data_IF_117980395178
#
_entry.id   IF_117980395178
#
_cell.length_a   1.000
_cell.length_b   1.000
_cell.length_c   1.000
_cell.angle_alpha   90.00
_cell.angle_beta   90.00
_cell.angle_gamma   90.00
#
_symmetry.space_group_name_H-M   'P 1'
#
loop_
_entity.id
_entity.type
_entity.pdbx_description
1 polymer ?
#
# COMPACT_ATOMS: atom_id res chain seq x y z
N UNK A 1 19.51 13.24 -29.69
CA UNK A 1 18.20 12.56 -28.16
C UNK A 1 17.29 13.56 -27.33
N UNK A 2 15.95 13.56 -27.40
CA UNK A 2 15.66 15.05 -26.53
C UNK A 2 16.46 14.48 -25.12
N UNK A 3 16.45 15.02 -24.39
CA UNK A 3 16.42 15.15 -22.70
C UNK A 3 15.29 15.50 -22.21
N UNK A 4 15.02 14.95 -21.29
CA UNK A 4 14.06 15.00 -20.27
C UNK A 4 13.72 16.55 -19.74
N UNK A 5 13.42 17.82 -20.08
CA UNK A 5 13.50 18.72 -19.50
C UNK A 5 13.12 18.66 -18.21
N UNK A 6 13.31 20.02 -17.12
CA UNK A 6 13.00 20.65 -16.09
C UNK A 6 11.44 19.83 -15.64
N UNK A 7 11.67 18.66 -14.05
CA UNK A 7 10.29 18.21 -14.28
C UNK A 7 9.81 19.69 -13.69
N UNK A 8 8.38 20.00 -14.29
CA UNK A 8 7.36 20.96 -13.72
C UNK A 8 6.37 20.20 -12.41
N UNK A 9 6.50 20.87 -11.32
CA UNK A 9 5.82 20.11 -10.36
C UNK A 9 4.48 20.32 -9.94
N UNK A 10 3.43 19.00 -9.83
CA UNK A 10 1.87 19.61 -10.10
C UNK A 10 1.34 19.19 -8.36
N UNK A 11 0.32 20.32 -8.54
CA UNK A 11 -0.47 19.81 -6.88
C UNK A 11 -1.03 18.89 -7.35
N UNK A 12 -1.13 18.01 -5.78
CA UNK A 12 -2.34 17.00 -5.71
C UNK A 12 -3.51 16.98 -5.02
N UNK A 13 -4.87 17.21 -5.60
CA UNK A 13 -6.13 16.86 -4.88
C UNK A 13 -6.02 15.59 -4.01
N UNK A 14 -6.29 14.55 -4.55
CA UNK A 14 -6.16 12.95 -3.80
C UNK A 14 -5.23 12.65 -4.06
N UNK A 15 -4.25 11.47 -2.72
CA UNK A 15 -3.82 10.47 -2.91
C UNK A 15 -3.66 9.77 -1.71
N UNK A 16 -4.29 8.70 -2.41
CA UNK A 16 -4.55 7.60 -1.86
C UNK A 16 -3.94 6.12 -2.24
N UNK A 17 -3.08 5.12 -0.75
CA UNK A 17 -2.16 4.46 -1.02
C UNK A 17 -3.09 2.86 -0.81
N UNK A 18 -2.73 2.07 -1.23
CA UNK A 18 -2.95 0.55 -0.54
C UNK A 18 -1.37 0.29 -0.65
N UNK A 19 -1.25 -0.13 0.33
CA UNK A 19 0.66 -1.24 0.61
C UNK A 19 -0.22 -2.45 1.05
N UNK A 20 0.74 -3.21 0.19
CA UNK A 20 0.37 -4.87 0.12
C UNK A 20 1.62 -5.72 0.18
N UNK A 21 1.82 -6.31 1.69
CA UNK A 21 2.50 -7.08 2.07
C UNK A 21 2.32 -8.79 1.77
N UNK A 22 1.96 -9.15 0.83
CA UNK A 22 2.47 -10.78 0.87
C UNK A 22 3.25 -11.88 2.02
N UNK A 23 2.64 -13.03 2.36
CA UNK A 23 3.50 -13.36 3.30
C UNK A 23 3.06 -14.94 3.08
N UNK A 24 3.49 -15.88 3.54
CA UNK A 24 3.27 -17.04 4.08
C UNK A 24 3.09 -17.14 5.12
N UNK A 25 2.00 -18.34 5.40
CA UNK A 25 1.56 -18.73 7.09
C UNK A 25 1.94 -20.05 7.07
N UNK A 26 1.63 -20.69 8.71
CA UNK A 26 1.74 -22.08 8.78
C UNK A 26 0.67 -22.97 8.61
N UNK A 27 1.18 -23.99 7.81
CA UNK A 27 -0.20 -25.46 7.47
C UNK A 27 -1.39 -25.07 8.54
N UNK A 28 -2.29 -24.80 8.54
CA UNK A 28 -3.57 -25.54 9.16
C UNK A 28 -3.42 -24.35 10.11
N UNK A 29 -3.06 -23.31 10.28
CA UNK A 29 -3.13 -21.90 11.36
C UNK A 29 -4.08 -21.14 10.75
N UNK A 30 -4.91 -21.56 10.05
CA UNK A 30 -6.01 -20.94 9.57
C UNK A 30 -7.31 -20.73 10.58
N UNK A 31 -7.44 -21.78 10.81
CA UNK A 31 -8.36 -22.18 11.91
C UNK A 31 -7.63 -21.33 13.42
N UNK A 32 -6.93 -21.44 13.79
CA UNK A 32 -6.28 -20.51 14.83
C UNK A 32 -6.11 -18.78 14.42
N UNK A 33 -6.11 -18.44 13.09
CA UNK A 33 -6.20 -16.80 12.68
C UNK A 33 -7.23 -16.12 12.57
N UNK A 34 -8.35 -17.44 12.21
CA UNK A 34 -10.09 -16.27 12.51
C UNK A 34 -10.18 -15.99 13.48
N UNK A 35 -10.35 -17.11 14.66
CA UNK A 35 -10.26 -16.71 16.02
C UNK A 35 -9.62 -15.45 16.98
N UNK A 36 -8.16 -15.29 15.88
CA UNK A 36 -7.26 -14.38 16.11
C UNK A 36 -7.44 -12.69 15.70
N UNK A 37 -7.93 -12.73 14.71
CA UNK A 37 -8.73 -11.59 13.67
C UNK A 37 -9.52 -10.80 14.64
N UNK A 38 -10.56 -11.55 14.80
CA UNK A 38 -11.95 -11.30 15.22
C UNK A 38 -11.40 -10.80 16.93
N UNK A 39 -10.38 -11.50 17.59
CA UNK A 39 -10.18 -11.26 18.83
C UNK A 39 -9.22 -9.24 18.94
N UNK A 40 -9.28 -9.53 17.78
CA UNK A 40 -8.46 -7.86 17.52
C UNK A 40 -9.44 -6.59 16.75
N UNK A 41 -10.58 -7.00 16.93
CA UNK A 41 -11.85 -6.42 16.13
C UNK A 41 -11.34 -6.23 14.60
N UNK A 42 -10.76 -7.39 13.97
CA UNK A 42 -11.38 -7.67 12.26
C UNK A 42 -12.21 -8.48 12.29
N UNK A 43 -13.44 -7.58 11.15
CA UNK A 43 -14.57 -7.99 10.52
C UNK A 43 -14.02 -9.24 9.34
N UNK A 44 -14.95 -10.33 8.89
CA UNK A 44 -15.03 -10.62 8.15
C UNK A 44 -15.73 -10.03 6.69
N UNK A 45 -15.13 -9.70 5.72
CA UNK A 45 -15.89 -8.85 4.59
C UNK A 45 -16.11 -9.67 3.47
N UNK A 46 -17.71 -8.92 3.72
CA UNK A 46 -19.20 -9.90 2.78
C UNK A 46 -19.48 -8.48 2.24
N UNK A 47 -19.55 -8.73 1.03
CA UNK A 47 -20.46 -7.90 0.18
C UNK A 47 -22.03 -7.99 0.05
N UNK A 48 -22.77 -8.94 1.08
CA UNK A 48 -23.72 -8.33 1.96
C UNK A 48 -23.97 -7.67 3.09
N UNK A 49 -22.85 -6.89 3.67
CA UNK A 49 -22.63 -6.04 4.41
C UNK A 49 -22.77 -4.93 4.03
N UNK A 50 -23.51 -4.19 3.76
CA UNK A 50 -23.75 -2.57 2.65
C UNK A 50 -23.03 -1.54 3.72
N UNK A 51 -23.12 -1.65 5.02
CA UNK A 51 -22.26 -0.69 6.05
C UNK A 51 -20.59 -0.63 5.61
N UNK A 52 -20.15 -1.78 5.40
CA UNK A 52 -18.59 -1.82 4.77
C UNK A 52 -18.14 -0.76 3.34
N UNK A 53 -19.55 -0.70 2.58
CA UNK A 53 -19.28 0.25 1.52
C UNK A 53 -18.26 1.20 1.80
N UNK A 54 -18.67 1.65 2.80
CA UNK A 54 -17.93 3.20 3.56
C UNK A 54 -17.37 3.40 4.26
N UNK A 55 -16.89 2.06 4.81
CA UNK A 55 -16.29 1.89 6.35
C UNK A 55 -14.69 2.09 6.26
N UNK A 56 -13.99 1.47 5.25
CA UNK A 56 -12.56 1.36 4.75
C UNK A 56 -11.80 2.10 4.40
N UNK A 57 -12.54 3.20 3.43
CA UNK A 57 -12.06 3.92 2.49
C UNK A 57 -11.99 5.01 2.61
N UNK A 58 -11.96 5.81 3.54
CA UNK A 58 -12.28 7.41 3.69
C UNK A 58 -13.59 7.50 3.45
N UNK A 59 -13.57 9.20 2.21
CA UNK A 59 -14.52 9.55 1.92
C UNK A 59 -15.10 8.91 0.84
N UNK A 60 -14.18 8.20 -0.13
CA UNK A 60 -14.59 6.95 -0.96
C UNK A 60 -15.57 5.97 -0.57
N UNK A 61 -16.80 5.23 -1.60
CA UNK A 61 -17.48 4.62 -1.54
C UNK A 61 -17.18 3.40 -3.04
N UNK A 62 -17.11 2.49 -2.07
CA UNK A 62 -16.85 0.90 -3.09
C UNK A 62 -18.19 0.11 -3.13
N UNK A 63 -19.01 0.86 -4.09
CA UNK A 63 -20.06 -0.34 -4.55
C UNK A 63 -20.17 -1.73 -4.51
N UNK A 64 -20.41 -2.55 -3.35
CA UNK A 64 -20.44 -4.15 -3.61
C UNK A 64 -21.40 -4.60 -4.36
N UNK A 65 -22.61 -3.96 -5.35
CA UNK A 65 -23.55 -4.63 -5.70
C UNK A 65 -22.78 -4.63 -7.23
N UNK A 66 -21.41 -3.20 -7.42
CA UNK A 66 -20.54 -3.37 -8.72
C UNK A 66 -19.38 -4.35 -8.75
N UNK A 67 -18.93 -4.76 -7.27
CA UNK A 67 -18.25 -5.16 -6.63
C UNK A 67 -18.55 -6.54 -7.30
N UNK A 68 -19.78 -7.56 -6.91
CA UNK A 68 -20.48 -8.43 -7.12
C UNK A 68 -20.09 -8.81 -8.79
N UNK A 69 -20.65 -7.61 -9.98
CA UNK A 69 -21.24 -7.60 -11.32
C UNK A 69 -20.02 -7.61 -12.22
N UNK A 70 -18.61 -7.04 -11.24
CA UNK A 70 -17.50 -6.89 -12.15
C UNK A 70 -16.93 -8.30 -12.86
N UNK A 71 -16.75 -8.86 -11.83
CA UNK A 71 -16.25 -10.40 -11.91
C UNK A 71 -16.36 -11.18 -13.09
N UNK A 72 -16.35 -12.30 -13.71
CA UNK A 72 -16.82 -13.55 -14.45
C UNK A 72 -18.18 -14.16 -13.28
N UNK A 73 -19.11 -15.15 -13.82
CA UNK A 73 -20.19 -15.68 -13.07
C UNK A 73 -18.91 -16.87 -12.14
N UNK A 74 -19.81 -16.99 -10.99
CA UNK A 74 -19.35 -17.98 -10.49
C UNK A 74 -17.67 -17.52 -9.71
N UNK A 75 -17.04 -16.62 -10.01
CA UNK A 75 -15.94 -16.22 -9.14
C UNK A 75 -16.13 -15.57 -8.10
N UNK A 76 -17.28 -15.17 -7.99
CA UNK A 76 -17.11 -14.20 -6.91
C UNK A 76 -17.47 -14.96 -5.64
N UNK A 77 -17.94 -16.53 -5.77
CA UNK A 77 -17.83 -17.53 -4.35
C UNK A 77 -16.46 -17.57 -3.89
N UNK A 78 -15.40 -17.75 -4.65
CA UNK A 78 -14.17 -17.73 -4.39
C UNK A 78 -13.71 -16.70 -3.68
N UNK A 79 -13.74 -14.99 -4.77
CA UNK A 79 -13.49 -13.74 -4.34
C UNK A 79 -13.73 -13.33 -2.64
N UNK A 80 -15.28 -13.46 -2.48
CA UNK A 80 -15.87 -12.99 -1.89
C UNK A 80 -16.94 -14.20 -0.57
N UNK A 81 -16.19 -14.88 -0.46
CA UNK A 81 -16.95 -16.48 0.40
C UNK A 81 -18.01 -15.98 1.25
N UNK A 82 -18.99 -16.83 1.87
CA UNK A 82 -20.14 -15.90 2.66
C UNK A 82 -20.06 -16.35 3.91
N UNK A 83 -18.91 -16.58 3.71
CA UNK A 83 -18.80 -17.71 5.38
C UNK A 83 -17.10 -17.84 5.51
N UNK A 84 -16.37 -18.23 6.47
CA UNK A 84 -14.68 -18.76 6.62
C UNK A 84 -14.71 -20.30 6.65
N UNK A 85 -15.79 -21.10 6.23
CA UNK A 85 -15.86 -22.36 6.08
C UNK A 85 -15.85 -22.38 4.81
N UNK A 86 -16.44 -21.86 3.83
CA UNK A 86 -15.72 -21.75 2.36
C UNK A 86 -14.41 -21.39 1.77
N UNK A 87 -14.36 -22.21 0.85
CA UNK A 87 -13.12 -22.05 -0.01
C UNK A 87 -12.96 -21.20 -0.80
N UNK A 88 -11.78 -20.12 -0.49
CA UNK A 88 -11.83 -18.87 -1.12
C UNK A 88 -10.80 -18.03 -0.41
N UNK A 89 -10.65 -16.50 -1.05
CA UNK A 89 -10.64 -15.66 -0.32
C UNK A 89 -11.13 -15.02 0.79
N UNK A 90 -10.49 -15.78 2.19
CA UNK A 90 -11.15 -15.08 3.56
C UNK A 90 -10.38 -13.43 3.95
N UNK A 91 -11.02 -12.65 3.62
CA UNK A 91 -10.91 -11.06 3.90
C UNK A 91 -11.35 -10.51 5.03
N UNK A 92 -10.46 -10.32 6.02
CA UNK A 92 -10.65 -9.57 7.76
C UNK A 92 -10.37 -8.52 7.32
N UNK A 93 -11.31 -7.20 7.23
CA UNK A 93 -11.02 -6.06 7.04
C UNK A 93 -10.95 -5.36 9.37
N UNK A 94 -10.33 -4.14 9.34
CA UNK A 94 -10.39 -3.31 10.93
C UNK A 94 -10.20 -2.30 9.64
N UNK A 95 -10.91 -1.09 10.29
CA UNK A 95 -11.14 -0.28 10.58
C UNK A 95 -10.19 0.78 11.39
N UNK A 96 -9.18 2.21 10.85
CA UNK A 96 -8.48 2.17 12.18
C UNK A 96 -8.50 4.20 11.95
N UNK A 97 -8.40 4.07 10.97
CA UNK A 97 -8.70 5.76 11.10
C UNK A 97 -7.92 6.61 12.01
N UNK A 98 -6.50 6.37 11.75
CA UNK A 98 -5.31 6.61 12.57
C UNK A 98 -4.83 8.03 11.76
N UNK A 99 -4.53 8.90 12.34
CA UNK A 99 -3.42 10.12 12.16
C UNK A 99 -2.19 10.12 12.32
N UNK A 100 -1.27 10.46 11.07
CA UNK A 100 0.05 10.31 11.28
C UNK A 100 1.03 11.31 10.68
N UNK A 101 2.04 11.27 10.96
CA UNK A 101 3.24 11.88 9.70
C UNK A 101 4.79 11.16 9.33
N UNK A 102 4.58 11.03 8.68
CA UNK A 102 6.09 10.21 7.90
C UNK A 102 6.93 11.29 7.43
N UNK A 103 8.23 11.31 8.33
CA UNK A 103 9.29 12.44 8.37
C UNK A 103 10.38 11.64 7.90
N UNK A 104 11.18 12.44 7.01
CA UNK A 104 12.17 12.07 6.57
C UNK A 104 13.10 13.60 6.77
N UNK A 105 14.62 13.33 6.34
CA UNK A 105 15.52 14.62 6.63
C UNK A 105 14.58 15.74 5.58
N UNK A 106 13.68 15.84 4.63
CA UNK A 106 13.53 16.57 3.74
C UNK A 106 12.32 17.10 4.14
N UNK A 107 11.35 16.47 3.86
CA UNK A 107 9.73 16.56 4.11
C UNK A 107 9.13 15.95 5.36
N UNK A 108 8.07 16.49 6.36
CA UNK A 108 7.38 15.58 6.99
C UNK A 108 5.46 15.63 5.86
N UNK A 109 5.17 14.43 5.76
CA UNK A 109 4.08 14.17 5.16
C UNK A 109 2.90 13.65 6.51
N UNK A 110 1.76 14.89 5.98
CA UNK A 110 0.64 14.34 7.26
C UNK A 110 -0.44 13.09 6.23
N UNK A 111 -0.42 12.02 7.05
CA UNK A 111 -1.16 10.97 6.49
C UNK A 111 -2.39 10.38 7.39
N UNK A 112 -3.25 9.95 6.95
CA UNK A 112 -4.32 8.76 7.47
C UNK A 112 -4.31 7.67 7.08
N UNK A 113 -4.24 6.53 8.01
CA UNK A 113 -4.91 5.25 7.60
C UNK A 113 -6.14 4.84 8.02
N UNK A 114 -7.00 4.36 6.72
CA UNK A 114 -8.47 4.20 7.17
C UNK A 114 -8.37 2.83 7.75
N UNK A 115 -7.77 1.88 6.92
CA UNK A 115 -8.33 0.45 7.28
C UNK A 115 -6.95 -0.31 6.75
N UNK A 116 -7.01 -1.67 7.44
CA UNK A 116 -5.88 -2.70 7.35
C UNK A 116 -6.51 -4.04 7.18
N UNK A 117 -6.28 -4.61 6.49
CA UNK A 117 -7.00 -6.04 5.57
C UNK A 117 -6.18 -6.87 6.14
N UNK A 118 -6.99 -8.48 5.92
CA UNK A 118 -5.86 -9.64 6.38
C UNK A 118 -6.27 -10.31 5.19
N UNK A 119 -6.06 -10.89 4.09
CA UNK A 119 -6.54 -11.76 2.51
C UNK A 119 -6.31 -12.83 3.03
N UNK A 120 -6.73 -13.89 3.71
CA UNK A 120 -6.15 -15.26 3.78
C UNK A 120 -6.59 -16.41 2.42
N UNK A 121 -5.60 -16.78 1.54
CA UNK A 121 -5.72 -16.96 0.25
C UNK A 121 -5.70 -18.85 0.38
N UNK A 122 -5.56 -19.90 -0.38
CA UNK A 122 -5.61 -20.71 -0.62
C UNK A 122 -3.80 -20.99 -0.51
N UNK A 123 -3.51 -22.34 -0.40
CA UNK A 123 -1.93 -22.74 -0.30
C UNK A 123 -1.01 -21.95 0.72
N UNK A 124 -1.78 -21.62 1.76
CA UNK A 124 -1.05 -21.39 3.06
C UNK A 124 -0.13 -19.74 2.73
N UNK A 125 -1.21 -18.87 1.98
CA UNK A 125 -0.95 -17.46 1.29
C UNK A 125 -1.64 -16.61 2.00
N UNK A 126 -1.36 -15.50 2.29
CA UNK A 126 -1.80 -14.44 2.94
C UNK A 126 -1.61 -12.65 2.31
N UNK A 127 -2.36 -11.66 2.22
CA UNK A 127 -1.83 -10.74 2.21
C UNK A 127 -2.38 -9.77 2.93
N UNK A 128 -1.39 -9.16 3.37
CA UNK A 128 -1.72 -7.60 4.98
C UNK A 128 -2.04 -6.38 3.89
N UNK A 129 -2.91 -5.88 3.90
CA UNK A 129 -3.51 -4.64 2.95
C UNK A 129 -3.59 -3.62 3.82
N UNK A 130 -3.01 -2.17 3.35
CA UNK A 130 -2.86 -1.22 4.76
C UNK A 130 -3.37 0.17 3.37
N UNK A 131 -4.78 0.56 3.94
CA UNK A 131 -4.69 1.88 3.47
C UNK A 131 -4.73 3.11 3.84
N UNK A 132 -4.20 4.20 2.95
CA UNK A 132 -4.17 5.12 3.58
C UNK A 132 -4.06 6.37 2.50
N UNK A 133 -3.96 7.18 3.05
CA UNK A 133 -4.10 8.77 2.41
C UNK A 133 -3.45 9.99 2.68
N UNK A 134 -2.85 10.62 1.84
CA UNK A 134 -1.86 11.65 2.24
C UNK A 134 -2.63 12.64 2.13
N UNK A 135 -2.90 13.79 3.45
CA UNK A 135 -3.26 14.97 3.20
C UNK A 135 -2.91 16.29 2.47
N UNK A 136 -3.95 16.33 1.69
CA UNK A 136 -3.21 17.41 0.73
C UNK A 136 -3.20 19.02 0.60
N UNK A 137 -3.87 18.99 1.71
CA UNK A 137 -4.01 20.81 2.41
C UNK A 137 -2.51 21.30 3.12
N UNK A 138 -2.08 22.43 2.64
CA UNK A 138 -2.62 23.62 2.11
C UNK A 138 -2.33 22.82 0.25
N UNK A 139 -1.14 22.39 -0.18
CA UNK A 139 -0.61 22.03 -1.31
C UNK A 139 0.61 21.22 -1.02
N UNK A 140 0.14 19.75 -1.14
CA UNK A 140 1.01 18.64 -1.51
C UNK A 140 1.21 18.59 -2.72
N UNK A 141 2.29 18.46 -3.52
CA UNK A 141 3.11 18.28 -4.48
C UNK A 141 2.86 16.47 -4.80
N UNK A 142 3.17 16.39 -6.49
CA UNK A 142 3.05 15.13 -6.85
C UNK A 142 4.45 14.55 -6.30
N UNK A 143 5.58 15.06 -6.10
CA UNK A 143 6.93 14.60 -6.03
C UNK A 143 6.41 14.12 -3.82
N UNK A 144 6.15 14.85 -3.67
CA UNK A 144 5.58 14.51 -2.24
C UNK A 144 4.95 13.59 -1.94
N UNK A 145 3.48 13.48 -2.40
CA UNK A 145 2.67 12.09 -2.29
C UNK A 145 3.26 11.31 -3.07
N UNK A 146 4.16 11.20 -3.79
CA UNK A 146 4.98 9.87 -4.36
C UNK A 146 6.33 9.71 -3.32
N UNK A 147 6.78 10.58 -3.22
CA UNK A 147 7.78 9.98 -1.54
C UNK A 147 7.01 9.29 -0.45
N UNK A 148 5.91 9.84 -0.29
CA UNK A 148 5.25 8.53 0.53
C UNK A 148 5.51 7.56 0.60
N UNK A 149 4.65 7.09 -0.47
CA UNK A 149 4.70 5.69 -0.97
C UNK A 149 6.29 5.16 -1.39
N UNK A 150 7.42 6.16 -1.83
CA UNK A 150 8.17 5.00 -1.76
C UNK A 150 8.99 5.07 -0.36
N UNK A 151 8.67 5.89 0.65
CA UNK A 151 9.31 5.40 1.78
C UNK A 151 8.71 4.65 2.56
N UNK A 152 7.10 4.46 2.32
CA UNK A 152 6.36 4.01 3.40
C UNK A 152 6.20 2.38 2.51
N UNK A 153 6.44 2.20 1.38
CA UNK A 153 6.85 0.76 1.04
C UNK A 153 8.38 0.04 1.45
N UNK A 154 8.58 0.45 1.90
CA UNK A 154 9.69 -0.31 2.50
C UNK A 154 10.29 -0.23 3.95
N UNK A 155 9.71 -1.44 4.65
CA UNK A 155 9.34 -2.16 5.60
C UNK A 155 11.02 -2.14 6.94
N UNK A 156 12.29 -2.10 5.90
CA UNK A 156 13.51 -1.94 7.01
C UNK A 156 14.57 -1.52 5.79
N UNK A 157 14.78 -0.13 6.16
CA UNK A 157 16.09 0.48 5.70
C UNK A 157 16.97 0.10 5.76
N UNK A 158 18.11 -0.41 4.77
CA UNK A 158 19.61 -0.89 4.90
C UNK A 158 20.12 -0.07 5.59
N UNK A 159 21.12 -0.50 5.86
CA UNK A 159 21.77 0.19 6.62
C UNK A 159 22.66 1.57 5.98
N UNK A 160 22.68 1.45 4.41
CA UNK A 160 23.59 2.00 3.82
C UNK A 160 23.04 3.35 2.98
N UNK A 161 21.98 3.39 3.32
CA UNK A 161 21.02 4.76 2.98
C UNK A 161 20.83 5.86 3.99
N UNK A 162 21.58 6.75 3.82
CA UNK A 162 21.66 7.76 4.92
C UNK A 162 20.11 8.97 5.10
N UNK A 163 19.25 7.65 4.47
CA UNK A 163 17.89 8.48 4.48
C UNK A 163 17.28 7.91 5.65
N UNK A 164 16.82 8.17 6.83
CA UNK A 164 16.49 8.07 7.78
C UNK A 164 14.64 8.32 8.00
N UNK A 165 13.84 7.88 8.44
CA UNK A 165 12.74 8.15 8.52
C UNK A 165 12.09 8.13 10.02
N UNK A 166 11.13 8.78 10.27
CA UNK A 166 10.04 8.76 11.32
C UNK A 166 9.33 8.68 11.31
N UNK A 167 8.26 8.22 11.34
CA UNK A 167 6.31 7.95 11.32
C UNK A 167 5.84 8.07 12.40
N UNK A 168 5.51 8.86 13.41
CA UNK A 168 4.64 9.40 14.20
C UNK A 168 3.18 8.94 13.95
N UNK A 169 2.43 8.45 14.92
CA UNK A 169 1.42 8.09 15.08
C UNK A 169 0.65 8.01 16.61
N UNK A 170 -0.36 8.88 17.00
CA UNK A 170 -0.72 8.81 18.29
C UNK A 170 0.54 9.11 19.77
N UNK A 171 1.01 10.15 18.89
CA UNK A 171 2.69 10.19 20.31
C UNK A 171 3.67 9.08 20.08
N UNK A 172 3.50 8.22 19.66
CA UNK A 172 4.34 7.11 19.19
C UNK A 172 5.20 7.15 17.92
N UNK A 173 6.30 6.92 18.21
CA UNK A 173 7.30 7.07 16.79
C UNK A 173 7.86 5.95 17.05
N UNK A 174 8.40 5.66 15.61
CA UNK A 174 8.92 3.98 14.81
C UNK A 174 9.54 4.76 13.75
N UNK A 175 10.92 4.55 13.60
CA UNK A 175 11.96 4.61 12.61
C UNK A 175 11.91 3.76 11.74
N UNK A 176 11.29 2.80 11.66
CA UNK A 176 11.17 1.66 10.50
C UNK A 176 9.38 1.31 10.25
N UNK A 177 9.39 1.12 9.14
CA UNK A 177 8.01 0.39 9.25
C UNK A 177 7.78 -0.56 9.26
N UNK A 178 8.07 -1.37 9.27
CA UNK A 178 8.08 -2.71 9.91
C UNK A 178 8.03 -2.91 11.29
N UNK A 179 8.51 -2.33 12.25
CA UNK A 179 8.14 -1.49 13.53
C UNK A 179 6.62 -0.81 13.48
N UNK A 180 6.37 -0.08 13.22
CA UNK A 180 4.98 0.66 13.18
C UNK A 180 3.64 -0.27 12.61
N UNK A 181 4.38 -1.23 11.18
CA UNK A 181 3.27 -2.28 11.19
C UNK A 181 2.99 -3.28 12.11
N UNK A 182 4.13 -3.77 12.25
CA UNK A 182 3.87 -5.38 13.53
C UNK A 182 4.12 -5.33 14.94
N UNK A 183 4.77 -3.76 15.33
CA UNK A 183 4.65 -3.49 16.54
C UNK A 183 3.25 -2.73 17.05
N UNK A 184 2.56 -2.01 16.03
CA UNK A 184 1.57 -1.17 16.19
C UNK A 184 0.10 -0.89 16.04
N UNK A 185 0.23 -1.03 14.62
CA UNK A 185 -1.21 -1.43 13.55
C UNK A 185 -2.08 -3.13 13.74
N UNK A 186 -0.83 -3.71 13.68
CA UNK A 186 -1.05 -5.38 14.07
C UNK A 186 -0.23 -6.15 14.78
N UNK A 187 -0.20 -5.82 15.86
CA UNK A 187 0.58 -6.71 17.20
C UNK A 187 0.37 -8.36 16.91
N UNK A 188 1.01 -9.19 16.92
CA UNK A 188 1.17 -10.59 16.81
C UNK A 188 0.58 -11.15 15.52
N UNK A 189 0.74 -10.53 14.45
CA UNK A 189 0.15 -11.05 13.04
C UNK A 189 1.73 -12.08 12.75
N UNK A 190 2.73 -11.84 12.93
CA UNK A 190 3.98 -12.22 12.73
C UNK A 190 4.11 -13.60 13.57
N UNK A 191 3.29 -14.24 14.44
CA UNK A 191 3.57 -15.18 15.15
C UNK A 191 3.22 -16.54 13.80
N UNK A 192 1.88 -15.92 12.67
CA UNK A 192 1.27 -17.01 12.43
C UNK A 192 2.29 -17.14 10.88
N UNK A 193 3.12 -16.36 10.83
CA UNK A 193 4.06 -16.80 9.54
C UNK A 193 5.12 -17.85 9.36
N UNK A 194 5.28 -18.58 8.51
CA UNK A 194 5.53 -19.32 8.11
C UNK A 194 7.86 -19.04 8.47
N UNK A 195 8.04 -19.44 9.42
CA UNK A 195 9.55 -19.52 9.89
C UNK A 195 10.45 -19.89 9.20
N UNK A 196 10.38 -20.87 8.93
CA UNK A 196 11.36 -22.39 8.09
C UNK A 196 11.76 -21.33 6.76
N UNK A 197 11.40 -20.80 6.42
CA UNK A 197 11.45 -20.13 4.68
C UNK A 197 12.32 -19.18 5.15
N UNK A 198 12.72 -18.23 6.33
CA UNK A 198 13.14 -17.16 7.14
C UNK A 198 14.74 -17.29 7.11
N UNK A 199 14.84 -18.64 7.18
CA UNK A 199 16.52 -19.15 7.16
C UNK A 199 17.81 -19.57 6.08
N UNK A 200 16.66 -19.31 5.18
CA UNK A 200 17.60 -19.53 3.92
C UNK A 200 17.82 -18.37 3.16
N UNK A 201 18.00 -17.22 3.99
CA UNK A 201 18.43 -16.11 3.50
C UNK A 201 19.07 -15.45 4.98
N UNK A 202 20.15 -15.36 4.95
CA UNK A 202 21.60 -14.79 5.78
C UNK A 202 21.19 -13.51 6.05
N UNK A 203 20.57 -12.67 5.53
CA UNK A 203 20.46 -10.86 5.83
C UNK A 203 19.32 -10.64 5.53
N UNK A 204 17.84 -11.40 5.47
CA UNK A 204 16.51 -11.35 5.20
C UNK A 204 15.52 -11.87 6.17
N UNK A 205 14.54 -10.78 6.84
CA UNK A 205 13.94 -11.16 7.83
C UNK A 205 12.54 -11.45 7.20
N UNK A 206 12.36 -11.79 5.84
CA UNK A 206 10.87 -11.96 4.90
C UNK A 206 11.72 -12.55 3.93
N UNK A 207 11.78 -14.19 3.32
CA UNK A 207 11.83 -14.70 2.61
C UNK A 207 11.15 -14.80 1.03
N UNK A 208 10.28 -13.61 1.30
CA UNK A 208 9.69 -13.92 -0.27
C UNK A 208 9.92 -12.15 -1.01
N UNK A 209 10.12 -11.64 -0.63
CA UNK A 209 10.95 -10.41 -0.86
C UNK A 209 12.13 -10.17 -1.59
N UNK A 210 12.12 -10.22 -3.15
CA UNK A 210 13.09 -9.03 -3.67
C UNK A 210 12.89 -7.35 -2.75
N UNK A 211 14.05 -7.33 -2.04
CA UNK A 211 14.43 -5.79 -0.98
C UNK A 211 13.00 -5.53 -0.19
N UNK A 212 12.59 -6.46 0.77
CA UNK A 212 11.81 -5.70 2.37
C UNK A 212 11.09 -4.50 1.57
N UNK A 213 10.22 -4.55 0.33
CA UNK A 213 9.63 -3.98 -0.44
C UNK A 213 7.83 -4.47 0.15
N UNK A 214 6.96 -3.49 0.24
CA UNK A 214 5.84 -3.65 0.31
C UNK A 214 5.20 -3.14 -1.19
N UNK A 215 4.22 -4.38 -2.38
CA UNK A 215 3.47 -3.24 -3.29
C UNK A 215 2.80 -2.63 -3.11
N UNK A 216 2.95 -1.46 -3.97
CA UNK A 216 1.68 -0.54 -3.81
C UNK A 216 0.78 -0.18 -4.99
N UNK A 217 -0.49 0.40 -4.76
CA UNK A 217 -1.70 0.63 -5.89
C UNK A 217 -2.01 2.31 -4.99
N UNK A 218 -2.24 2.93 -6.33
CA UNK A 218 -2.33 4.24 -5.89
C UNK A 218 -3.33 5.04 -6.52
N UNK A 219 -4.40 5.81 -6.28
CA UNK A 219 -5.30 6.72 -6.84
C UNK A 219 -4.94 8.07 -6.71
N UNK A 220 -4.47 8.82 -7.68
CA UNK A 220 -4.01 10.06 -7.67
C UNK A 220 -4.49 10.97 -8.77
N UNK A 221 -5.18 12.27 -8.06
CA UNK A 221 -5.57 12.70 -8.59
C UNK A 221 -4.81 14.64 -8.91
N UNK A 222 -4.82 15.10 -9.55
CA UNK A 222 -4.43 16.97 -9.98
C UNK A 222 -5.15 18.16 -9.29
N UNK A 223 -4.85 18.80 -9.15
CA UNK A 223 -5.59 20.21 -8.74
C UNK A 223 -6.65 20.11 -10.07
N UNK A 224 -7.75 21.04 -10.30
CA UNK A 224 -8.15 21.67 -10.97
C UNK A 224 -7.33 22.39 -12.05
N UNK A 225 -7.66 22.29 -13.62
CA UNK A 225 -6.31 23.10 -14.46
C UNK A 225 -5.06 22.30 -14.63
N UNK A 226 -4.39 21.58 -14.25
CA UNK A 226 -3.21 21.26 -14.21
C UNK A 226 -3.46 19.31 -14.65
N UNK A 227 -2.25 19.74 -15.97
CA UNK A 227 -2.50 18.47 -16.93
C UNK A 227 -1.15 17.46 -17.00
N UNK A 228 -1.34 16.24 -16.22
CA UNK A 228 -0.19 14.76 -16.33
C UNK A 228 0.51 14.71 -17.85
N UNK A 229 1.54 14.96 -17.94
CA UNK A 229 2.32 14.64 -18.76
C UNK A 229 3.06 12.95 -18.61
N UNK A 230 3.48 12.50 -19.73
CA UNK A 230 4.06 11.19 -19.87
C UNK A 230 5.11 11.40 -18.32
N UNK A 231 5.95 12.38 -18.13
CA UNK A 231 6.92 11.98 -16.85
C UNK A 231 6.29 11.71 -16.14
N UNK A 232 5.05 12.85 -15.58
CA UNK A 232 4.58 12.52 -14.60
C UNK A 232 4.00 11.05 -14.26
N UNK A 233 3.13 10.66 -14.76
CA UNK A 233 2.24 8.76 -15.24
C UNK A 233 3.82 8.46 -14.72
N UNK A 234 5.00 8.30 -15.48
CA UNK A 234 6.17 7.83 -15.59
C UNK A 234 6.61 7.26 -13.94
N UNK A 235 7.19 8.84 -13.33
CA UNK A 235 7.55 8.67 -11.84
C UNK A 235 6.69 7.98 -11.32
N UNK A 236 5.45 8.20 -10.92
CA UNK A 236 3.84 8.17 -10.27
C UNK A 236 4.27 6.38 -10.67
N UNK A 237 4.30 5.84 -11.75
CA UNK A 237 4.55 4.15 -11.64
C UNK A 237 5.98 3.67 -11.32
N UNK A 238 7.07 4.02 -11.49
CA UNK A 238 7.87 4.22 -10.85
C UNK A 238 8.54 5.36 -9.07
N UNK A 239 7.59 5.09 -8.50
CA UNK A 239 7.37 5.65 -7.49
C UNK A 239 8.77 6.60 -7.53
N UNK A 240 9.28 7.60 -8.68
CA UNK A 240 10.09 8.78 -8.14
C UNK A 240 10.10 10.33 -7.78
N UNK A 241 9.84 10.07 -6.57
CA UNK A 241 9.73 11.13 -5.59
C UNK A 241 10.49 12.39 -5.33
N UNK A 242 11.52 11.96 -4.43
CA UNK A 242 12.44 13.08 -4.64
C UNK A 242 13.92 12.58 -4.44
N UNK A 243 14.90 13.42 -4.68
CA UNK A 243 16.22 13.08 -4.61
C UNK A 243 16.48 12.93 -3.13
N UNK A 244 17.78 12.98 -2.67
CA UNK A 244 18.64 13.23 -1.50
C UNK A 244 18.57 14.61 -0.80
N UNK A 245 18.44 15.49 -2.44
CA UNK A 245 18.41 17.00 -2.03
C UNK A 245 17.30 17.43 -2.02
N UNK A 246 16.42 16.97 -1.82
CA UNK A 246 14.84 17.48 -2.30
C UNK A 246 14.12 17.83 -3.62
N UNK A 247 14.68 17.75 -4.49
CA UNK A 247 14.47 17.82 -5.52
C UNK A 247 13.08 16.59 -6.55
N UNK A 248 12.81 17.31 -7.32
CA UNK A 248 11.94 16.08 -7.94
C UNK A 248 12.84 14.89 -9.42
N UNK A 249 12.77 14.29 -9.25
CA UNK A 249 13.33 13.75 -10.16
C UNK A 249 12.39 12.32 -10.98
N UNK A 250 13.27 11.49 -12.00
CA UNK A 250 12.67 10.72 -12.50
C UNK A 250 13.42 9.28 -13.02
N UNK A 251 13.27 7.83 -12.95
CA UNK A 251 14.42 7.27 -12.86
C UNK A 251 14.93 6.94 -14.62
N UNK A 252 14.36 7.66 -15.15
CA UNK A 252 14.88 7.04 -16.48
C UNK A 252 14.79 8.27 -17.19
N UNK A 253 15.66 8.73 -17.95
CA UNK A 253 16.41 9.69 -18.70
C UNK A 253 15.93 9.59 -20.22
N UNK A 254 15.50 8.86 -20.55
CA UNK A 254 14.71 8.60 -21.86
C UNK A 254 14.02 8.76 -22.38
N UNK A 255 13.35 9.80 -23.14
CA UNK A 255 11.58 9.90 -23.33
C UNK A 255 10.86 8.49 -24.45
N UNK A 256 12.24 8.39 -25.48
CA UNK A 256 11.17 7.70 -26.18
C UNK A 256 10.93 6.28 -25.24
N UNK A 257 11.89 5.79 -24.17
CA UNK A 257 12.04 4.85 -23.43
C UNK A 257 10.61 5.10 -22.36
N UNK A 258 10.59 6.00 -22.03
CA UNK A 258 9.09 5.89 -21.07
C UNK A 258 8.36 6.05 -21.89
N UNK A 259 8.23 6.67 -23.23
CA UNK A 259 6.73 6.42 -24.13
C UNK A 259 6.14 4.90 -24.34
N UNK A 260 7.26 4.22 -24.66
CA UNK A 260 6.78 2.66 -25.19
C UNK A 260 6.81 1.69 -23.84
N UNK A 261 7.75 2.46 -22.55
CA UNK A 261 7.41 1.73 -21.60
C UNK A 261 5.41 2.19 -20.60
N UNK A 262 5.38 3.25 -20.87
CA UNK A 262 3.96 3.40 -20.67
C UNK A 262 2.39 2.90 -22.12
N UNK A 263 3.26 3.28 -23.25
CA UNK A 263 2.32 2.39 -24.19
C UNK A 263 2.23 1.07 -23.68
N UNK A 264 3.36 -0.08 -23.83
CA UNK A 264 2.97 -1.52 -23.16
C UNK A 264 2.07 -1.55 -21.41
N UNK A 265 2.56 -1.02 -21.12
CA UNK A 265 2.07 -0.98 -19.35
C UNK A 265 1.01 -0.27 -18.71
N UNK A 266 0.36 0.84 -19.62
CA UNK A 266 -0.23 1.94 -19.21
C UNK A 266 -1.91 1.26 -19.99
N UNK A 267 -2.53 1.77 -19.32
CA UNK A 267 -4.48 1.32 -20.15
C UNK A 267 -5.19 2.47 -20.06
N UNK A 268 -5.12 3.32 -21.04
CA UNK A 268 -5.87 4.44 -21.44
C UNK A 268 -7.51 4.27 -21.71
N UNK A 269 -8.13 4.64 -20.44
CA UNK A 269 -9.97 4.35 -21.22
C UNK A 269 -10.11 6.20 -21.43
#
# INVERSE_FOLDING_TARGET
MEAIQAIEEKDVATAIFQFIFPFSFKTGYEQNMFPFLQKNDFRPFRLDHLDDENTYYGEFKVSHQNMEAYYLSFTNKILFPHSEHQKGLQRYSKDLNLTGHLTTNLISIPFKIHSIDVTLCPYELGFLTIRTEVNTAPNMTLSEAIEFAARFRVLETKNDTNETICIECNGKKYSQVEKFIFGYLFHGVTDFFEKKRLRSSYFQTFPFFEDQRMYVQTLLSLKEGMELNEVDVYRTSSLSGLTSDGKPYVSANNLPYIHDYLKKHAYQR
#
